data_IF_801130780181
#
_entry.id   IF_801130780181
#
_cell.length_a   1.000
_cell.length_b   1.000
_cell.length_c   1.000
_cell.angle_alpha   90.00
_cell.angle_beta   90.00
_cell.angle_gamma   90.00
#
_symmetry.space_group_name_H-M   'P 1'
#
loop_
_entity.id
_entity.type
_entity.pdbx_description
1 polymer ?
#
# COMPACT_ATOMS: atom_id res chain seq x y z
N UNK A 1 27.64 36.50 26.92
CA UNK A 1 27.25 35.07 26.64
C UNK A 1 25.90 34.92 25.80
N UNK A 2 25.85 35.30 24.13
CA UNK A 2 25.03 34.96 23.14
C UNK A 2 25.29 34.17 22.46
N UNK A 3 26.92 33.44 22.34
CA UNK A 3 27.42 32.65 21.45
C UNK A 3 26.81 31.39 21.22
N UNK A 4 26.46 30.66 22.47
CA UNK A 4 26.64 28.82 22.50
C UNK A 4 24.73 28.61 22.41
N UNK A 5 24.11 29.60 22.12
CA UNK A 5 22.58 29.48 21.45
C UNK A 5 22.34 29.49 19.95
N UNK A 6 23.01 30.19 19.05
CA UNK A 6 23.54 30.31 18.00
C UNK A 6 23.94 28.60 16.98
N UNK A 7 25.22 28.51 18.09
CA UNK A 7 25.78 27.18 17.35
C UNK A 7 24.71 26.24 17.54
N UNK A 8 24.41 25.73 18.77
CA UNK A 8 22.90 24.98 19.12
C UNK A 8 21.98 25.19 17.93
N UNK A 9 21.78 26.04 17.02
CA UNK A 9 20.20 25.96 16.79
C UNK A 9 20.46 25.67 15.22
N UNK A 10 21.85 26.11 14.72
CA UNK A 10 22.95 25.54 13.99
C UNK A 10 22.92 24.12 13.66
N UNK A 11 22.83 23.35 14.66
CA UNK A 11 22.59 22.17 14.96
C UNK A 11 21.81 21.15 14.40
N UNK A 12 20.35 21.69 15.08
CA UNK A 12 19.06 21.37 14.93
C UNK A 12 18.81 21.63 13.47
N UNK A 13 19.33 22.26 12.73
CA UNK A 13 18.90 22.41 10.91
C UNK A 13 20.13 21.70 10.37
N UNK A 14 20.49 21.06 11.08
CA UNK A 14 21.59 20.30 10.11
C UNK A 14 20.94 18.55 10.06
N UNK A 15 20.37 18.44 10.64
CA UNK A 15 19.85 17.11 10.80
C UNK A 15 18.38 15.97 9.70
N UNK A 16 19.22 16.73 8.09
CA UNK A 16 18.08 16.71 7.16
C UNK A 16 18.54 14.70 7.23
N UNK A 17 17.85 14.00 7.70
CA UNK A 17 17.43 12.63 7.09
C UNK A 17 17.45 11.97 5.94
N UNK A 18 18.20 11.54 5.14
CA UNK A 18 17.84 11.11 3.72
C UNK A 18 17.44 9.75 4.28
N UNK A 19 15.93 9.56 4.05
CA UNK A 19 15.50 7.93 3.86
C UNK A 19 15.98 7.07 2.84
N UNK A 20 16.20 6.70 2.44
CA UNK A 20 16.67 5.26 1.38
C UNK A 20 15.37 5.32 0.30
N UNK A 21 15.59 4.87 -0.75
CA UNK A 21 14.88 4.80 -1.52
C UNK A 21 13.74 3.63 -1.09
N UNK A 22 12.81 3.93 -1.21
CA UNK A 22 11.99 2.60 -1.09
C UNK A 22 11.94 1.23 -1.66
N UNK A 23 12.07 -0.11 -1.64
CA UNK A 23 12.03 -1.29 -2.51
C UNK A 23 10.74 -1.59 -3.18
N UNK A 24 10.13 -0.84 -4.13
CA UNK A 24 8.51 -1.28 -4.85
C UNK A 24 8.34 -2.83 -5.40
N UNK A 25 7.92 -3.44 -5.14
CA UNK A 25 7.38 -4.57 -6.29
C UNK A 25 5.31 -4.68 -6.20
N UNK A 26 5.38 -4.87 -7.78
CA UNK A 26 4.40 -4.87 -8.15
C UNK A 26 3.96 -6.43 -8.33
N UNK A 27 2.99 -6.82 -8.16
CA UNK A 27 2.35 -8.48 -8.13
C UNK A 27 1.05 -8.32 -8.86
N UNK A 28 0.70 -9.02 -10.12
CA UNK A 28 -0.29 -8.27 -11.11
C UNK A 28 -0.63 -10.05 -11.39
N UNK A 29 -2.08 -9.93 -11.27
CA UNK A 29 -2.55 -11.65 -11.52
C UNK A 29 -3.90 -11.65 -12.86
N UNK A 30 -3.41 -12.39 -13.37
CA UNK A 30 -4.42 -12.33 -14.83
C UNK A 30 -5.72 -13.35 -14.71
N UNK A 31 -6.61 -12.42 -15.07
CA UNK A 31 -7.89 -13.55 -14.87
C UNK A 31 -8.68 -14.06 -13.85
N UNK A 32 -7.90 -13.46 -12.42
CA UNK A 32 -8.55 -13.66 -11.18
C UNK A 32 -9.39 -12.72 -10.82
N UNK A 33 -11.03 -13.07 -10.79
CA UNK A 33 -11.90 -12.96 -10.30
C UNK A 33 -11.73 -11.92 -8.70
N UNK A 34 -12.61 -10.58 -8.39
CA UNK A 34 -12.34 -10.08 -6.73
C UNK A 34 -13.20 -11.34 -5.95
N UNK A 35 -13.86 -11.85 -6.34
CA UNK A 35 -14.68 -12.54 -5.47
C UNK A 35 -14.32 -14.29 -4.86
N UNK A 36 -12.77 -14.28 -6.18
CA UNK A 36 -11.65 -15.48 -5.44
C UNK A 36 -11.22 -15.28 -4.25
N UNK A 37 -10.86 -13.69 -4.24
CA UNK A 37 -9.78 -13.18 -3.13
C UNK A 37 -10.35 -13.43 -1.83
N UNK A 38 -9.92 -14.00 -0.45
CA UNK A 38 -11.01 -13.74 0.80
C UNK A 38 -11.13 -12.55 1.54
N UNK A 39 -9.76 -11.64 1.28
CA UNK A 39 -9.70 -10.56 1.72
C UNK A 39 -10.92 -9.56 1.11
N UNK A 40 -11.91 -9.70 0.08
CA UNK A 40 -13.31 -9.25 -0.24
C UNK A 40 -14.36 -10.35 -0.31
N UNK A 41 -13.95 -11.64 -0.16
CA UNK A 41 -14.96 -12.71 -0.25
C UNK A 41 -15.62 -13.11 1.04
N UNK A 42 -14.60 -12.25 2.52
CA UNK A 42 -14.70 -12.89 3.38
C UNK A 42 -14.44 -14.47 3.73
N UNK A 43 -13.65 -14.84 3.02
CA UNK A 43 -13.48 -16.28 2.90
C UNK A 43 -14.46 -17.09 2.54
N UNK A 44 -15.50 -16.50 2.28
CA UNK A 44 -16.76 -17.48 1.51
C UNK A 44 -16.73 -18.44 0.40
N UNK A 45 -15.38 -18.34 -0.16
CA UNK A 45 -14.96 -18.62 -1.57
C UNK A 45 -13.63 -19.68 -1.67
N UNK A 46 -12.93 -19.19 -1.50
CA UNK A 46 -11.34 -19.81 -1.04
C UNK A 46 -10.79 -18.77 -0.04
N UNK A 47 -9.76 -19.48 0.78
CA UNK A 47 -8.70 -18.94 1.57
C UNK A 47 -7.54 -18.28 1.08
N UNK A 48 -7.16 -17.33 1.27
CA UNK A 48 -5.81 -16.58 0.81
C UNK A 48 -5.45 -15.74 1.73
N UNK A 49 -4.71 -16.77 2.64
CA UNK A 49 -4.08 -16.29 4.10
C UNK A 49 -3.16 -15.26 4.03
N UNK A 50 -2.00 -15.13 2.45
CA UNK A 50 -0.80 -14.02 2.49
C UNK A 50 -1.59 -13.08 1.60
N UNK A 51 -2.71 -13.13 1.00
CA UNK A 51 -3.03 -11.58 0.35
C UNK A 51 -3.94 -11.44 1.29
N UNK A 52 -4.66 -12.01 1.85
CA UNK A 52 -5.10 -11.47 3.40
C UNK A 52 -4.38 -11.03 4.15
N UNK A 53 -2.95 -10.93 4.49
CA UNK A 53 -2.32 -10.60 5.93
C UNK A 53 -1.59 -9.05 4.77
N UNK A 54 -1.64 -9.21 3.49
CA UNK A 54 -1.04 -8.28 3.30
C UNK A 54 -1.74 -6.66 3.00
N UNK A 55 -3.33 -7.29 2.90
CA UNK A 55 -4.38 -6.57 3.24
C UNK A 55 -4.96 -5.90 4.19
N UNK A 56 -4.89 -6.90 5.76
CA UNK A 56 -5.12 -6.65 7.10
C UNK A 56 -3.73 -5.64 7.49
N UNK A 57 -2.14 -5.40 7.07
CA UNK A 57 -1.23 -4.57 7.10
C UNK A 57 -1.25 -3.80 6.60
N UNK A 58 -1.68 -3.42 5.01
CA UNK A 58 -2.25 -2.32 4.17
C UNK A 58 -3.04 -2.00 4.10
N UNK A 59 -3.71 -1.24 2.88
CA UNK A 59 -5.17 -1.40 2.67
C UNK A 59 -5.33 -2.04 1.43
N UNK A 60 -6.75 -2.14 1.48
CA UNK A 60 -7.62 -3.23 0.25
C UNK A 60 -8.33 -1.73 -0.21
N UNK A 61 -8.38 -1.32 -1.53
CA UNK A 61 -8.77 -0.99 -2.85
C UNK A 61 -10.44 -1.65 -2.83
N UNK A 62 -11.47 -1.00 -2.24
CA UNK A 62 -12.43 -1.28 -3.01
C UNK A 62 -12.89 -0.44 -4.22
N UNK A 63 -13.06 -1.48 -5.36
CA UNK A 63 -13.81 -0.84 -6.34
C UNK A 63 -15.20 0.12 -6.03
N UNK A 64 -15.15 1.19 -6.95
CA UNK A 64 -15.98 2.22 -7.26
C UNK A 64 -17.01 2.03 -7.99
N UNK A 65 -16.64 1.32 -9.12
CA UNK A 65 -17.15 0.26 -10.41
C UNK A 65 -17.60 -1.22 -10.32
N UNK A 66 -18.77 -1.37 -10.29
CA UNK A 66 -19.22 -2.95 -10.93
C UNK A 66 -19.01 -2.58 -12.93
N UNK A 67 -18.30 -3.30 -13.20
CA UNK A 67 -18.36 -2.95 -14.64
C UNK A 67 -18.90 -4.11 -15.19
N UNK A 68 -20.57 -3.51 -16.04
CA UNK A 68 -21.60 -4.30 -16.05
C UNK A 68 -20.89 -5.48 -17.25
N UNK A 69 -21.59 -6.66 -17.08
CA UNK A 69 -20.52 -7.69 -17.59
C UNK A 69 -20.98 -8.27 -19.10
N UNK A 70 -21.31 -7.28 -19.44
CA UNK A 70 -21.69 -7.05 -20.66
C UNK A 70 -21.23 -6.24 -21.62
N UNK A 71 -20.12 -5.24 -21.61
CA UNK A 71 -18.79 -4.90 -22.80
C UNK A 71 -17.55 -5.27 -22.60
N UNK A 72 -17.40 -6.75 -22.68
CA UNK A 72 -15.70 -6.89 -22.86
C UNK A 72 -15.80 -7.16 -24.19
N UNK A 73 -15.70 -5.50 -24.92
CA UNK A 73 -14.82 -5.51 -26.41
C UNK A 73 -13.50 -6.05 -26.76
N UNK A 74 -13.60 -7.18 -27.21
CA UNK A 74 -11.89 -7.33 -27.57
C UNK A 74 -10.77 -6.44 -28.41
#
# INVERSE_FOLDING_TARGET
MKLPLVSVLAGLLSLSAHAKDPNVLAIMVDDVAQVSLSAYSHGMTYNTPNIDRIANEGATIMPSQVVPQGVQRF
#
